data_IF_575464714605
#
_entry.id   IF_575464714605
#
_cell.length_a   1.000
_cell.length_b   1.000
_cell.length_c   1.000
_cell.angle_alpha   90.00
_cell.angle_beta   90.00
_cell.angle_gamma   90.00
#
_symmetry.space_group_name_H-M   'P 1'
#
loop_
_entity.id
_entity.type
_entity.pdbx_description
1 polymer ?
#
# COMPACT_ATOMS: atom_id res chain seq x y z
N UNK A 1 18.85 -20.03 11.22
CA UNK A 1 19.36 -18.41 11.27
C UNK A 1 17.44 -18.06 11.46
N UNK A 2 17.34 -17.39 12.55
CA UNK A 2 15.92 -16.59 12.40
C UNK A 2 15.50 -15.54 11.69
N UNK A 3 15.09 -16.15 10.57
CA UNK A 3 14.50 -14.78 9.83
C UNK A 3 13.74 -13.31 10.71
N UNK A 4 14.28 -12.74 10.85
CA UNK A 4 13.97 -11.05 11.69
C UNK A 4 12.34 -11.15 10.33
N UNK A 5 11.15 -11.31 10.76
CA UNK A 5 9.81 -11.67 10.45
C UNK A 5 9.50 -10.42 10.71
N UNK A 6 9.09 -9.10 10.44
CA UNK A 6 8.51 -7.68 10.24
C UNK A 6 7.44 -8.23 10.89
N UNK A 7 6.37 -7.57 11.76
CA UNK A 7 4.89 -7.56 11.81
C UNK A 7 4.31 -7.04 10.79
N UNK A 8 4.43 -6.42 9.78
CA UNK A 8 3.35 -5.52 8.97
C UNK A 8 4.44 -5.33 7.63
N UNK A 9 4.53 -5.75 6.90
CA UNK A 9 5.27 -5.07 5.65
C UNK A 9 4.01 -4.53 4.77
N UNK A 10 4.01 -3.50 4.06
CA UNK A 10 3.30 -2.71 3.17
C UNK A 10 3.80 -2.88 2.11
N UNK A 11 2.92 -3.60 0.74
CA UNK A 11 3.43 -3.36 -0.75
C UNK A 11 2.81 -2.53 -1.49
N UNK A 12 3.23 -1.36 -2.13
CA UNK A 12 2.17 -0.65 -3.01
C UNK A 12 2.33 -0.88 -4.55
N UNK A 13 1.31 -1.64 -5.41
CA UNK A 13 1.43 -1.84 -6.55
C UNK A 13 0.69 -0.64 -7.44
N UNK A 14 1.49 -0.28 -8.28
CA UNK A 14 0.64 0.95 -9.52
C UNK A 14 1.36 0.65 -11.02
N UNK A 15 0.88 1.46 -11.87
CA UNK A 15 1.40 1.04 -12.92
C UNK A 15 2.46 2.30 -13.87
N UNK A 16 3.71 1.47 -14.09
CA UNK A 16 4.96 2.82 -14.15
C UNK A 16 4.71 3.84 -15.19
N UNK A 17 3.55 3.99 -16.35
CA UNK A 17 3.11 5.14 -16.74
C UNK A 17 2.48 5.98 -15.86
N UNK A 18 2.58 6.08 -14.71
CA UNK A 18 1.31 6.54 -13.93
C UNK A 18 2.23 7.44 -13.01
N UNK A 19 2.28 8.87 -13.32
CA UNK A 19 3.37 9.56 -12.40
C UNK A 19 2.79 10.08 -11.14
N UNK A 20 1.67 10.10 -11.21
CA UNK A 20 0.12 10.63 -9.71
C UNK A 20 0.55 9.47 -8.96
N UNK A 21 0.55 8.07 -9.35
CA UNK A 21 0.49 6.77 -8.52
C UNK A 21 2.19 6.99 -7.85
N UNK A 22 2.96 7.09 -8.81
CA UNK A 22 4.33 7.02 -8.47
C UNK A 22 4.33 8.31 -7.26
N UNK A 23 3.98 9.30 -7.24
CA UNK A 23 4.31 10.32 -6.20
C UNK A 23 3.24 9.68 -5.30
N UNK A 24 2.50 9.43 -4.97
CA UNK A 24 1.53 8.75 -3.73
C UNK A 24 2.44 7.70 -3.55
N UNK A 25 2.97 6.77 -4.21
CA UNK A 25 3.75 5.72 -3.42
C UNK A 25 4.86 6.12 -2.69
N UNK A 26 5.72 7.27 -3.05
CA UNK A 26 6.97 7.61 -2.54
C UNK A 26 6.37 8.73 -0.98
N UNK A 27 5.09 8.93 -1.25
CA UNK A 27 4.71 9.69 0.05
C UNK A 27 4.31 8.62 0.93
N UNK A 28 3.77 7.42 0.67
CA UNK A 28 3.48 6.28 1.66
C UNK A 28 4.62 5.99 1.85
N UNK A 29 5.91 5.79 1.18
CA UNK A 29 7.04 5.27 1.35
C UNK A 29 7.88 6.04 2.87
N UNK A 30 7.58 7.34 2.19
CA UNK A 30 8.56 8.40 3.66
C UNK A 30 7.81 8.41 4.43
N UNK A 31 6.30 7.86 4.75
CA UNK A 31 5.43 8.25 5.96
C UNK A 31 5.55 7.15 6.84
N UNK A 32 6.03 5.64 6.14
CA UNK A 32 5.62 4.13 6.79
C UNK A 32 7.00 3.85 7.05
N UNK A 33 7.78 4.36 6.05
CA UNK A 33 9.23 3.79 5.94
C UNK A 33 10.10 5.01 6.82
N UNK A 34 11.06 4.56 7.97
CA UNK A 34 11.72 5.59 8.58
C UNK A 34 12.69 6.22 8.12
N UNK A 35 13.29 7.19 7.41
CA UNK A 35 13.81 7.98 6.57
C UNK A 35 14.92 8.18 6.88
N UNK A 36 16.01 7.32 6.37
CA UNK A 36 17.29 7.40 7.78
C UNK A 36 17.89 8.30 7.50
N UNK A 37 17.28 9.65 6.34
CA UNK A 37 18.03 10.80 6.01
C UNK A 37 17.79 11.28 7.19
N UNK A 38 16.29 11.60 7.85
CA UNK A 38 16.00 11.90 8.84
C UNK A 38 15.54 11.42 10.24
N UNK A 39 16.55 10.70 10.94
CA UNK A 39 16.81 9.67 11.99
C UNK A 39 15.64 10.05 12.92
N UNK A 40 15.70 11.21 13.20
CA UNK A 40 14.33 12.10 13.89
C UNK A 40 12.81 11.54 13.98
N UNK A 41 12.55 11.62 12.11
CA UNK A 41 11.33 11.13 12.11
C UNK A 41 10.64 10.31 12.69
N UNK A 42 9.79 10.16 13.33
CA UNK A 42 8.62 9.56 14.52
C UNK A 42 7.80 8.48 12.63
N UNK A 43 8.58 8.09 11.67
CA UNK A 43 8.27 7.32 10.99
C UNK A 43 8.13 5.51 11.19
N UNK A 44 6.77 5.30 11.25
CA UNK A 44 6.44 4.13 11.89
C UNK A 44 7.14 2.57 11.83
N UNK A 45 8.22 2.70 11.27
CA UNK A 45 9.15 1.93 11.10
C UNK A 45 8.31 0.56 10.44
N UNK A 46 7.91 0.62 9.71
CA UNK A 46 6.84 -0.49 8.88
C UNK A 46 7.58 -0.23 7.18
N UNK A 47 8.22 -1.53 6.90
CA UNK A 47 9.04 -1.66 5.24
C UNK A 47 7.95 -1.20 4.44
N UNK A 48 8.16 -0.45 3.58
CA UNK A 48 7.42 -0.60 2.07
C UNK A 48 8.32 -1.24 1.31
N UNK A 49 7.46 -1.67 0.13
CA UNK A 49 7.77 -2.34 -1.23
C UNK A 49 7.22 -1.90 -2.16
N UNK A 50 8.28 -1.76 -3.57
CA UNK A 50 6.80 -1.20 -4.73
C UNK A 50 6.84 -2.17 -5.50
N UNK A 51 5.91 -2.20 -6.79
CA UNK A 51 5.32 -3.05 -7.57
C UNK A 51 5.21 -2.30 -8.34
N UNK A 52 5.89 -1.40 -9.61
CA UNK A 52 5.55 -0.80 -10.56
C UNK A 52 6.36 -1.15 -11.63
N UNK A 53 7.72 -2.12 -11.23
CA UNK A 53 8.76 -2.30 -12.75
C UNK A 53 7.74 -3.42 -13.14
N UNK A 54 7.79 -3.65 -14.53
CA UNK A 54 7.43 -4.56 -15.84
C UNK A 54 8.52 -5.42 -16.01
N UNK A 55 8.78 -6.50 -15.29
CA UNK A 55 10.19 -7.52 -15.84
C UNK A 55 10.14 -8.20 -16.76
N UNK A 56 10.89 -9.11 -17.44
CA UNK A 56 11.31 -9.73 -18.49
C UNK A 56 9.97 -10.78 -19.33
N UNK A 57 9.25 -11.25 -17.79
CA UNK A 57 7.79 -12.26 -17.81
C UNK A 57 6.72 -11.26 -17.99
N UNK A 58 6.65 -9.46 -18.27
CA UNK A 58 5.28 -9.06 -18.74
C UNK A 58 4.69 -8.80 -17.21
N UNK A 59 5.79 -9.39 -15.93
CA UNK A 59 5.04 -9.17 -14.76
C UNK A 59 5.60 -8.29 -13.80
N UNK A 60 4.68 -7.43 -12.94
CA UNK A 60 5.55 -6.57 -11.48
C UNK A 60 6.33 -8.01 -11.03
N UNK A 61 7.20 -7.62 -10.25
CA UNK A 61 7.44 -8.41 -8.99
C UNK A 61 6.89 -9.15 -7.95
N UNK A 62 6.49 -10.67 -7.83
CA UNK A 62 6.12 -11.18 -7.16
C UNK A 62 6.03 -10.86 -5.92
N UNK A 63 4.46 -10.99 -5.00
CA UNK A 63 4.50 -10.56 -3.81
C UNK A 63 4.73 -12.12 -2.72
N UNK A 64 5.86 -11.81 -2.22
CA UNK A 64 5.76 -13.20 -0.57
C UNK A 64 5.03 -12.79 0.21
N UNK A 65 3.92 -12.82 0.28
CA UNK A 65 3.23 -13.37 1.82
C UNK A 65 3.94 -13.93 2.93
N UNK A 66 4.61 -14.39 3.05
CA UNK A 66 5.41 -15.40 4.21
C UNK A 66 6.14 -14.41 5.03
N UNK A 67 6.44 -13.23 4.03
CA UNK A 67 8.26 -12.70 4.71
C UNK A 67 7.87 -11.62 5.77
N UNK A 68 6.41 -11.71 6.20
CA UNK A 68 5.33 -10.94 7.20
C UNK A 68 4.72 -11.49 8.14
N UNK A 69 4.47 -11.63 9.42
CA UNK A 69 3.39 -11.55 10.04
C UNK A 69 2.01 -11.35 9.73
N UNK A 70 1.81 -9.89 8.88
CA UNK A 70 0.63 -9.22 8.20
C UNK A 70 1.36 -8.78 6.99
N UNK A 71 0.68 -8.33 5.72
CA UNK A 71 0.82 -7.90 4.51
C UNK A 71 -0.37 -7.26 4.15
N UNK A 72 -0.11 -5.56 3.94
CA UNK A 72 -0.74 -4.97 3.80
C UNK A 72 -0.57 -4.34 1.90
N UNK A 73 -1.81 -4.69 0.97
CA UNK A 73 -1.50 -4.93 -0.26
C UNK A 73 -1.98 -3.75 -1.01
N UNK A 74 -1.49 -2.39 -1.29
CA UNK A 74 -1.97 -1.13 -1.76
C UNK A 74 -2.48 -1.50 -3.21
N UNK A 75 -3.62 -1.31 -3.95
CA UNK A 75 -3.21 -1.15 -4.87
C UNK A 75 -3.69 0.25 -6.02
N UNK A 76 -2.75 0.98 -6.34
CA UNK A 76 -3.27 2.73 -6.56
C UNK A 76 -3.66 1.88 -8.11
N UNK A 77 -5.37 2.33 -8.20
CA UNK A 77 -5.82 1.78 -9.62
C UNK A 77 -6.16 2.90 -10.23
N UNK A 78 -5.40 3.57 -11.62
CA UNK A 78 -6.02 4.60 -12.53
C UNK A 78 -5.85 3.91 -13.72
N UNK A 79 -5.99 4.69 -14.80
CA UNK A 79 -6.74 4.48 -16.00
C UNK A 79 -5.43 3.52 -16.82
N UNK A 80 -3.79 3.95 -16.77
CA UNK A 80 -3.07 3.05 -17.21
C UNK A 80 -3.23 1.65 -16.37
N UNK A 81 -3.17 1.36 -15.43
CA UNK A 81 -3.59 0.27 -14.39
C UNK A 81 -4.54 -0.74 -14.97
N UNK A 82 -5.71 -0.12 -14.99
CA UNK A 82 -6.38 -0.33 -15.76
C UNK A 82 -7.23 -1.06 -16.91
N UNK A 83 -6.08 -0.41 -18.37
CA UNK A 83 -5.91 -0.99 -19.31
C UNK A 83 -4.88 -1.66 -19.38
N UNK A 84 -3.98 -1.83 -18.83
CA UNK A 84 -3.11 -2.74 -18.36
C UNK A 84 -3.52 -4.68 -18.23
N UNK A 85 -3.56 -5.48 -18.81
CA UNK A 85 -3.82 -6.88 -18.67
C UNK A 85 -2.68 -7.42 -18.17
N UNK A 86 -2.04 -6.91 -18.55
CA UNK A 86 -0.08 -7.85 -16.83
C UNK A 86 -1.05 -7.61 -15.96
N UNK A 87 -1.47 -6.12 -15.77
CA UNK A 87 -1.52 -5.91 -13.68
C UNK A 87 -3.00 -6.58 -13.50
N UNK A 88 -3.43 -6.62 -14.31
CA UNK A 88 -5.19 -7.41 -14.40
C UNK A 88 -5.24 -8.85 -13.49
N UNK A 89 -3.88 -9.80 -14.50
CA UNK A 89 -3.55 -10.88 -13.90
C UNK A 89 -2.91 -11.04 -12.71
N UNK A 90 -1.93 -9.82 -12.55
CA UNK A 90 -1.34 -9.59 -11.68
C UNK A 90 -2.38 -9.87 -9.84
N UNK A 91 -3.15 -8.82 -10.47
CA UNK A 91 -4.29 -8.53 -9.19
C UNK A 91 -4.63 -9.92 -8.91
N UNK A 92 -5.04 -10.48 -10.08
CA UNK A 92 -5.84 -11.84 -9.34
C UNK A 92 -5.35 -13.01 -9.06
N UNK A 93 -4.13 -13.20 -9.13
CA UNK A 93 -2.83 -13.97 -8.46
C UNK A 93 -2.21 -13.14 -7.05
N UNK A 94 -3.16 -12.08 -6.75
CA UNK A 94 -2.90 -11.61 -5.83
C UNK A 94 -3.68 -11.65 -4.77
N UNK A 95 -5.18 -11.85 -5.06
CA UNK A 95 -6.38 -11.62 -4.75
C UNK A 95 -6.58 -13.11 -4.18
N UNK A 96 -6.17 -14.29 -5.12
CA UNK A 96 -5.93 -15.57 -4.55
C UNK A 96 -5.18 -15.96 -3.25
N UNK A 97 -4.66 -15.09 -2.51
CA UNK A 97 -3.48 -14.75 -1.32
C UNK A 97 -3.57 -14.30 -0.63
N UNK A 98 -5.26 -13.90 -0.11
CA UNK A 98 -5.86 -12.99 0.21
C UNK A 98 -5.90 -14.09 2.01
N UNK A 99 -6.02 -13.62 3.05
CA UNK A 99 -6.05 -14.18 4.11
C UNK A 99 -6.40 -13.46 5.21
N UNK A 100 -6.71 -13.28 6.35
CA UNK A 100 -6.80 -13.16 7.73
C UNK A 100 -5.27 -11.87 8.00
N UNK A 101 -4.28 -12.69 7.35
CA UNK A 101 -3.22 -11.69 7.59
C UNK A 101 -2.54 -10.77 6.65
N UNK A 102 -2.93 -11.15 5.43
CA UNK A 102 -2.88 -10.30 3.78
C UNK A 102 -4.57 -9.99 3.10
N UNK A 103 -4.10 -8.32 3.45
CA UNK A 103 -6.00 -8.01 3.20
C UNK A 103 -4.80 -6.92 1.69
N UNK A 104 -6.15 -7.04 0.99
CA UNK A 104 -5.46 -5.86 -0.37
C UNK A 104 -6.62 -4.74 -0.22
N UNK A 105 -5.59 -3.54 -0.38
CA UNK A 105 -6.16 -2.15 -0.12
C UNK A 105 -6.49 -1.35 -1.59
N UNK A 106 -7.47 -1.62 -2.57
CA UNK A 106 -8.13 -1.24 -3.83
C UNK A 106 -8.09 0.57 -3.71
N UNK A 107 -7.45 0.99 -4.22
CA UNK A 107 -7.56 2.98 -4.75
C UNK A 107 -7.86 3.25 -5.59
N UNK A 108 -9.29 3.80 -5.48
CA UNK A 108 -10.08 3.90 -7.00
C UNK A 108 -9.22 5.39 -7.06
N UNK A 109 -8.53 5.67 -8.37
CA UNK A 109 -7.64 7.18 -8.85
C UNK A 109 -8.44 7.33 -9.95
N UNK A 110 -9.61 6.53 -10.59
CA UNK A 110 -10.42 7.35 -11.57
C UNK A 110 -11.58 6.70 -11.24
N UNK A 111 -12.35 6.93 -11.94
CA UNK A 111 -14.15 6.74 -11.95
C UNK A 111 -14.65 5.47 -12.33
N UNK A 112 -14.16 4.21 -13.60
CA UNK A 112 -13.98 3.15 -13.65
C UNK A 112 -13.03 1.89 -12.53
N UNK A 113 -12.60 2.53 -11.63
CA UNK A 113 -11.44 1.69 -11.56
C UNK A 113 -12.55 0.25 -10.34
N UNK A 114 -13.65 0.93 -10.04
CA UNK A 114 -14.36 -0.08 -9.06
C UNK A 114 -14.42 -1.45 -10.52
N UNK A 115 -14.68 -1.42 -11.47
CA UNK A 115 -15.08 -2.63 -12.49
C UNK A 115 -14.05 -2.74 -13.07
N UNK A 116 -12.82 -2.95 -12.21
CA UNK A 116 -11.71 -3.14 -12.52
C UNK A 116 -11.40 -5.09 -12.39
N UNK A 117 -12.78 -5.57 -11.79
CA UNK A 117 -12.88 -7.23 -11.99
C UNK A 117 -11.55 -7.78 -10.66
N UNK A 118 -11.09 -8.63 -11.57
CA UNK A 118 -10.00 -9.57 -10.81
C UNK A 118 -9.82 -9.81 -9.42
N UNK A 119 -11.50 -10.51 -8.91
CA UNK A 119 -11.51 -11.27 -7.74
C UNK A 119 -11.91 -9.71 -6.40
N UNK A 120 -11.74 -8.16 -7.07
CA UNK A 120 -11.89 -7.71 -5.91
C UNK A 120 -13.29 -6.69 -5.53
N UNK A 121 -14.21 -7.79 -6.40
CA UNK A 121 -15.47 -6.98 -6.18
C UNK A 121 -16.04 -7.21 -4.70
N UNK A 122 -15.90 -8.07 -3.78
CA UNK A 122 -15.87 -8.07 -2.71
C UNK A 122 -15.45 -7.15 -1.40
N UNK A 123 -14.30 -6.64 -2.10
CA UNK A 123 -13.42 -5.62 -1.72
C UNK A 123 -14.20 -3.95 -1.36
N UNK A 124 -13.79 -3.41 -0.22
CA UNK A 124 -13.85 -1.61 -0.31
C UNK A 124 -12.80 -1.64 -0.88
N UNK A 125 -13.30 -0.88 -1.59
CA UNK A 125 -12.55 0.20 -2.52
C UNK A 125 -12.52 1.66 -1.67
N UNK A 126 -11.19 2.43 -1.76
CA UNK A 126 -10.66 3.66 -0.66
C UNK A 126 -10.86 4.80 -2.77
N UNK A 127 -12.27 5.61 -2.64
CA UNK A 127 -12.06 6.22 -3.08
C UNK A 127 -11.22 7.51 -3.11
N UNK A 128 -10.16 7.67 -3.77
CA UNK A 128 -8.62 8.60 -3.71
C UNK A 128 -9.36 9.66 -4.55
N UNK A 129 -9.98 9.68 -5.96
CA UNK A 129 -10.53 11.11 -6.24
C UNK A 129 -11.60 12.07 -5.81
N UNK A 130 -11.86 11.07 -4.39
CA UNK A 130 -12.87 12.05 -3.46
C UNK A 130 -12.18 12.59 -2.14
N UNK A 131 -12.02 13.67 -1.45
CA UNK A 131 -12.20 14.39 -0.47
C UNK A 131 -13.27 15.26 0.01
N UNK A 132 -13.71 14.72 1.17
CA UNK A 132 -14.71 15.40 1.75
C UNK A 132 -15.68 15.82 0.14
N UNK A 133 -16.36 14.91 -0.27
CA UNK A 133 -17.20 14.54 -1.13
C UNK A 133 -16.71 16.03 -2.91
N UNK A 134 -15.79 16.37 -2.76
CA UNK A 134 -14.82 16.99 -3.48
C UNK A 134 -14.08 16.26 -4.82
N UNK A 135 -14.12 15.65 -5.79
CA UNK A 135 -13.34 15.74 -7.39
C UNK A 135 -12.10 16.12 -6.83
N UNK A 136 -11.17 15.30 -6.43
CA UNK A 136 -9.80 15.93 -7.00
C UNK A 136 -9.28 15.71 -8.27
N UNK A 137 -8.30 16.78 -8.17
CA UNK A 137 -7.39 17.28 -9.84
C UNK A 137 -6.21 17.08 -9.71
N UNK A 138 -5.72 15.56 -10.05
CA UNK A 138 -4.35 15.07 -9.64
C UNK A 138 -3.22 15.95 -10.70
N UNK A 139 -3.14 17.14 -11.61
CA UNK A 139 -2.73 17.81 -12.07
C UNK A 139 -2.45 18.93 -10.69
N UNK A 140 -3.36 19.37 -9.65
CA UNK A 140 -3.18 19.97 -8.44
C UNK A 140 -2.48 19.36 -7.31
N UNK A 141 -0.98 19.62 -7.50
CA UNK A 141 -0.55 19.28 -5.98
C UNK A 141 -1.21 18.77 -4.81
N UNK A 142 -2.11 20.04 -4.92
CA UNK A 142 -2.68 20.58 -3.11
C UNK A 142 -3.85 19.11 -2.95
N UNK A 143 -4.21 18.55 -4.41
CA UNK A 143 -5.49 17.64 -4.47
C UNK A 143 -4.75 16.39 -4.47
N UNK A 144 -3.51 16.17 -5.18
CA UNK A 144 -2.64 14.63 -4.42
C UNK A 144 -2.52 14.58 -3.03
N UNK A 145 -1.75 15.92 -2.13
CA UNK A 145 -2.01 15.74 -0.97
C UNK A 145 -3.23 15.15 -0.21
N UNK A 146 -4.13 15.16 -0.74
CA UNK A 146 -5.76 15.56 0.45
C UNK A 146 -5.48 13.95 -0.32
N UNK A 147 -5.36 13.22 -1.39
CA UNK A 147 -5.98 11.72 -1.48
C UNK A 147 -4.77 10.74 -1.00
N UNK A 148 -3.50 11.60 -0.52
CA UNK A 148 -2.75 10.54 -0.02
C UNK A 148 -2.69 10.88 1.52
N UNK A 149 -3.39 11.60 2.16
CA UNK A 149 -3.73 12.05 3.56
C UNK A 149 -4.62 11.16 4.10
N UNK A 150 -5.93 10.59 3.34
CA UNK A 150 -7.07 9.68 3.00
C UNK A 150 -6.37 8.52 3.12
N UNK A 151 -5.81 7.82 2.31
CA UNK A 151 -5.24 6.73 1.89
C UNK A 151 -4.28 6.56 3.08
N UNK A 152 -3.35 6.88 3.77
CA UNK A 152 -3.04 6.81 5.17
C UNK A 152 -3.63 7.01 6.10
N UNK A 153 -4.79 7.64 6.44
CA UNK A 153 -5.82 7.40 7.57
C UNK A 153 -6.84 6.21 7.61
N UNK A 154 -6.89 5.45 6.06
CA UNK A 154 -7.49 4.37 6.27
C UNK A 154 -6.48 2.72 6.13
N UNK A 155 -5.11 3.07 5.88
CA UNK A 155 -4.54 1.98 6.41
C UNK A 155 -3.47 2.06 7.77
N UNK A 156 -4.06 3.37 8.77
CA UNK A 156 -3.84 3.26 10.02
C UNK A 156 -4.56 2.58 11.03
N UNK A 157 -5.83 2.93 10.34
CA UNK A 157 -6.83 2.32 10.83
C UNK A 157 -6.46 0.99 11.43
N UNK A 158 -7.10 0.60 9.61
CA UNK A 158 -7.32 -1.00 9.74
C UNK A 158 -6.02 -1.68 9.43
N UNK A 159 -4.70 -1.47 9.83
CA UNK A 159 -3.28 -1.86 10.03
C UNK A 159 -2.58 -0.86 11.12
N UNK A 160 -3.12 -1.15 12.60
CA UNK A 160 -2.27 -0.24 13.20
C UNK A 160 -1.28 -0.52 13.53
N UNK A 161 0.06 0.10 13.74
CA UNK A 161 1.36 -0.18 14.28
C UNK A 161 0.84 -1.38 15.25
N UNK A 162 2.14 -2.66 15.25
CA UNK A 162 1.89 -3.14 16.22
C UNK A 162 2.52 -2.38 17.44
N UNK A 163 1.89 -2.39 18.29
CA UNK A 163 1.89 -1.53 19.60
C UNK A 163 3.28 -2.20 20.23
N UNK A 164 4.63 -1.41 20.39
CA UNK A 164 6.04 -1.75 20.67
C UNK A 164 5.40 -2.05 21.96
N UNK A 165 5.38 -3.83 21.67
CA UNK A 165 5.57 -4.87 22.97
C UNK A 165 7.08 -4.66 23.57
N UNK A 166 6.82 -3.23 24.41
CA UNK A 166 8.40 -2.81 24.98
C UNK A 166 8.15 -4.29 26.31
N UNK A 167 9.58 -5.04 25.93
CA UNK A 167 10.04 -5.85 26.70
C UNK A 167 9.67 -5.17 28.05
N UNK A 168 8.71 -5.66 29.08
CA UNK A 168 8.40 -5.16 30.54
C UNK A 168 9.61 -5.04 31.17
N UNK A 169 10.26 -4.27 31.51
CA UNK A 169 11.24 -4.22 32.24
C UNK A 169 11.11 -5.27 33.73
N UNK A 170 12.19 -6.21 33.78
CA UNK A 170 11.92 -6.97 34.62
C UNK A 170 12.44 -6.13 35.58
N UNK A 171 11.79 -7.04 37.59
CA UNK A 171 11.61 -5.79 38.52
C UNK A 171 13.09 -6.23 38.96
N UNK A 172 14.14 -5.09 38.80
CA UNK A 172 15.46 -5.44 39.19
C UNK A 172 15.02 -4.88 40.83
N UNK A 173 15.60 -6.86 41.40
CA UNK A 173 16.27 -6.33 42.83
C UNK A 173 15.07 -5.87 43.71
N UNK A 174 15.14 -7.26 44.69
CA UNK A 174 16.23 -7.17 45.97
C UNK A 174 16.48 -8.56 46.13
#
# INVERSE_FOLDING_TARGET
MNRIKYPLNIYVVWHPNSPVCGEIAEDLYSTFCRDYKNPLSRGIGIPVYFRSVIFEDNKPLSIDVKNAEKNAIVLLIDEEYFLDENFKKYTEEIAGKIDDNNRIFPISLFDKAYSIGCNLSTLQFTDATKFFGKKLDFEKKKHVDKAIKKIKTELLHDCPPAAASLPACGPHAK
#
